data_IF_563910849148
#
_entry.id   IF_563910849148
#
_cell.length_a   1.000
_cell.length_b   1.000
_cell.length_c   1.000
_cell.angle_alpha   90.00
_cell.angle_beta   90.00
_cell.angle_gamma   90.00
#
_symmetry.space_group_name_H-M   'P 1'
#
loop_
_entity.id
_entity.type
_entity.pdbx_description
1 polymer ?
#
# COMPACT_ATOMS: atom_id res chain seq x y z
N UNK A 1 -29.60 -37.10 -33.89
CA UNK A 1 -29.20 -37.50 -32.34
C UNK A 1 -29.49 -39.02 -32.12
N UNK A 2 -29.42 -39.54 -31.35
CA UNK A 2 -29.46 -41.12 -31.44
C UNK A 2 -30.84 -41.95 -31.16
N UNK A 3 -31.63 -40.77 -31.30
CA UNK A 3 -33.17 -41.40 -31.64
C UNK A 3 -33.76 -40.89 -32.28
N UNK A 4 -33.40 -40.14 -33.81
CA UNK A 4 -33.90 -39.86 -34.61
C UNK A 4 -34.90 -40.29 -35.50
N UNK A 5 -34.73 -41.62 -35.42
CA UNK A 5 -35.33 -42.98 -36.75
C UNK A 5 -35.99 -43.18 -35.24
N UNK A 6 -36.41 -43.78 -34.17
CA UNK A 6 -37.65 -44.21 -33.35
C UNK A 6 -38.95 -43.45 -33.06
N UNK A 7 -39.78 -44.23 -33.11
CA UNK A 7 -41.44 -44.16 -33.06
C UNK A 7 -41.75 -43.22 -31.71
N UNK A 8 -40.41 -42.73 -31.34
CA UNK A 8 -40.59 -41.67 -30.27
C UNK A 8 -40.76 -40.31 -30.41
N UNK A 9 -40.78 -40.04 -32.10
CA UNK A 9 -40.35 -38.51 -32.47
C UNK A 9 -41.89 -38.16 -32.64
N UNK A 10 -43.02 -39.10 -32.10
CA UNK A 10 -44.55 -38.62 -32.52
C UNK A 10 -44.81 -37.39 -30.91
N UNK A 11 -43.92 -37.52 -30.24
CA UNK A 11 -44.45 -36.57 -28.88
C UNK A 11 -43.25 -35.56 -28.94
N UNK A 12 -42.42 -35.61 -30.04
CA UNK A 12 -41.26 -34.33 -29.67
C UNK A 12 -41.87 -33.24 -30.76
N UNK A 13 -42.26 -32.08 -30.42
CA UNK A 13 -42.77 -30.97 -30.89
C UNK A 13 -41.48 -30.35 -31.33
N UNK A 14 -40.72 -30.25 -31.88
CA UNK A 14 -39.35 -29.40 -32.00
C UNK A 14 -39.68 -27.96 -32.54
N UNK A 15 -41.20 -27.89 -32.99
CA UNK A 15 -41.50 -26.49 -33.53
C UNK A 15 -42.18 -25.18 -31.94
N UNK A 16 -42.12 -26.32 -30.93
CA UNK A 16 -42.61 -25.55 -29.70
C UNK A 16 -41.23 -24.63 -28.32
N UNK A 17 -39.95 -25.20 -29.70
CA UNK A 17 -38.89 -24.60 -28.24
C UNK A 17 -38.14 -23.88 -29.01
N UNK A 18 -38.16 -22.80 -28.31
CA UNK A 18 -37.63 -21.25 -28.42
C UNK A 18 -36.19 -21.75 -27.36
N UNK A 19 -34.97 -21.38 -28.19
CA UNK A 19 -33.79 -21.34 -27.50
C UNK A 19 -33.22 -19.96 -27.92
N UNK A 20 -33.65 -18.73 -26.48
CA UNK A 20 -33.15 -17.49 -26.64
C UNK A 20 -32.22 -17.13 -25.69
N UNK A 21 -30.97 -16.86 -26.77
CA UNK A 21 -29.48 -16.70 -26.18
C UNK A 21 -28.63 -16.20 -27.41
N UNK A 22 -27.69 -15.40 -26.82
CA UNK A 22 -26.55 -15.40 -28.23
C UNK A 22 -25.54 -16.61 -27.69
N UNK A 23 -26.05 -16.98 -28.70
CA UNK A 23 -24.69 -18.48 -29.55
C UNK A 23 -23.40 -18.08 -29.22
N UNK A 24 -22.43 -18.50 -28.51
CA UNK A 24 -21.65 -18.59 -28.33
C UNK A 24 -20.67 -18.40 -29.77
N UNK A 25 -19.96 -17.60 -29.92
CA UNK A 25 -18.98 -17.85 -31.15
C UNK A 25 -17.71 -18.80 -31.26
N UNK A 26 -18.10 -19.67 -31.17
CA UNK A 26 -17.12 -21.35 -30.92
C UNK A 26 -16.21 -20.56 -32.09
N UNK A 27 -14.69 -20.24 -31.44
CA UNK A 27 -13.51 -20.33 -32.71
C UNK A 27 -13.01 -21.52 -32.62
N UNK A 28 -12.89 -22.79 -33.99
CA UNK A 28 -11.82 -24.20 -32.90
C UNK A 28 -10.32 -23.54 -33.40
N UNK A 29 -10.04 -23.82 -32.36
CA UNK A 29 -8.26 -23.23 -32.58
C UNK A 29 -8.04 -21.78 -32.26
N UNK A 30 -9.28 -21.22 -31.25
CA UNK A 30 -8.85 -19.91 -30.92
C UNK A 30 -8.37 -20.33 -28.81
N UNK A 31 -6.88 -19.65 -28.97
CA UNK A 31 -6.77 -20.00 -27.68
C UNK A 31 -7.81 -19.11 -26.80
N UNK A 32 -8.72 -20.11 -26.47
CA UNK A 32 -9.49 -19.15 -25.17
C UNK A 32 -9.18 -18.83 -23.70
N UNK A 33 -8.54 -20.38 -23.21
CA UNK A 33 -7.57 -20.16 -22.24
C UNK A 33 -7.00 -19.22 -22.20
N UNK A 34 -6.45 -18.63 -23.12
CA UNK A 34 -5.21 -17.32 -22.71
C UNK A 34 -6.17 -16.32 -22.54
N UNK A 35 -7.36 -16.28 -23.28
CA UNK A 35 -7.93 -15.19 -23.27
C UNK A 35 -9.15 -14.83 -21.98
N UNK A 36 -9.24 -16.37 -21.54
CA UNK A 36 -10.03 -16.38 -20.03
C UNK A 36 -9.14 -16.32 -18.90
N UNK A 37 -7.40 -16.25 -19.46
CA UNK A 37 -6.52 -16.24 -18.11
C UNK A 37 -6.41 -14.76 -18.18
N UNK A 38 -6.17 -14.13 -19.47
CA UNK A 38 -6.41 -11.90 -19.55
C UNK A 38 -7.84 -12.17 -18.55
N UNK A 39 -8.56 -12.21 -19.18
CA UNK A 39 -10.06 -11.47 -17.63
C UNK A 39 -9.82 -11.59 -16.58
N UNK A 40 -9.39 -13.01 -15.90
CA UNK A 40 -9.09 -13.35 -14.59
C UNK A 40 -7.90 -12.62 -13.91
N UNK A 41 -7.09 -11.92 -14.58
CA UNK A 41 -5.91 -11.10 -14.68
C UNK A 41 -6.94 -9.65 -14.20
N UNK A 42 -7.03 -9.48 -15.17
CA UNK A 42 -8.25 -8.03 -15.51
C UNK A 42 -9.25 -7.72 -14.14
N UNK A 43 -9.81 -9.15 -13.98
CA UNK A 43 -10.38 -8.79 -12.97
C UNK A 43 -9.94 -9.02 -10.97
N UNK A 44 -8.50 -9.01 -11.39
CA UNK A 44 -7.77 -8.91 -10.07
C UNK A 44 -7.62 -10.47 -9.00
N UNK A 45 -7.97 -11.43 -9.80
CA UNK A 45 -7.80 -13.01 -9.49
C UNK A 45 -6.43 -13.29 -8.83
N UNK A 46 -6.13 -13.61 -7.42
CA UNK A 46 -5.05 -13.86 -7.06
C UNK A 46 -4.41 -14.91 -8.05
N UNK A 47 -2.88 -14.71 -7.91
CA UNK A 47 -2.70 -16.15 -8.70
C UNK A 47 -2.44 -17.93 -7.92
N UNK A 48 -2.71 -17.81 -6.90
CA UNK A 48 -3.47 -19.04 -6.01
C UNK A 48 -5.31 -18.95 -7.23
N UNK A 49 -5.94 -18.33 -6.77
CA UNK A 49 -7.52 -18.32 -7.74
C UNK A 49 -7.47 -18.54 -8.58
N UNK A 50 -6.22 -17.95 -9.87
CA UNK A 50 -5.72 -18.78 -11.06
C UNK A 50 -5.77 -19.72 -11.15
N UNK A 51 -4.84 -20.18 -10.51
CA UNK A 51 -4.41 -22.37 -10.18
C UNK A 51 -5.63 -22.94 -9.95
N UNK A 52 -6.56 -22.52 -9.00
CA UNK A 52 -7.29 -23.24 -8.34
C UNK A 52 -8.42 -23.43 -9.59
N UNK A 53 -8.84 -22.54 -10.35
CA UNK A 53 -9.50 -22.47 -11.47
C UNK A 53 -9.37 -23.55 -12.35
N UNK A 54 -7.93 -23.40 -13.01
CA UNK A 54 -7.07 -23.52 -14.07
C UNK A 54 -5.54 -24.47 -13.49
N UNK A 55 -5.52 -25.56 -13.19
CA UNK A 55 -4.08 -25.95 -12.88
C UNK A 55 -2.72 -26.10 -13.77
N UNK A 56 -3.19 -25.74 -15.06
CA UNK A 56 -3.09 -25.43 -16.58
C UNK A 56 -1.91 -24.09 -16.39
N UNK A 57 -2.48 -23.05 -15.98
CA UNK A 57 -1.73 -21.68 -15.91
C UNK A 57 -0.53 -21.81 -15.02
N UNK A 58 -0.20 -22.81 -14.20
CA UNK A 58 1.11 -22.65 -14.04
C UNK A 58 2.22 -22.85 -14.60
N UNK A 59 2.25 -23.08 -15.60
CA UNK A 59 3.25 -23.09 -16.66
C UNK A 59 3.41 -21.69 -17.36
N UNK A 60 2.50 -20.68 -17.14
CA UNK A 60 2.40 -19.13 -17.26
C UNK A 60 2.36 -18.13 -16.62
N UNK A 61 2.95 -18.67 -15.04
CA UNK A 61 3.13 -17.87 -13.78
C UNK A 61 3.99 -16.76 -14.34
N UNK A 62 5.13 -16.60 -14.69
CA UNK A 62 5.94 -15.36 -15.40
C UNK A 62 5.58 -14.54 -16.21
N UNK A 63 4.54 -14.98 -16.81
CA UNK A 63 3.11 -14.21 -17.68
C UNK A 63 2.81 -13.54 -17.27
N UNK A 64 1.89 -14.24 -16.13
CA UNK A 64 1.09 -13.48 -15.48
C UNK A 64 1.18 -12.28 -14.85
N UNK A 65 2.79 -12.04 -14.03
CA UNK A 65 3.05 -11.18 -13.25
C UNK A 65 3.46 -10.12 -14.40
N UNK A 66 3.86 -10.35 -15.81
CA UNK A 66 4.82 -9.17 -16.43
C UNK A 66 3.22 -8.57 -17.04
N UNK A 67 2.28 -9.53 -17.02
CA UNK A 67 1.17 -9.15 -17.44
C UNK A 67 0.11 -7.82 -16.37
N UNK A 68 0.16 -8.32 -15.49
CA UNK A 68 -0.11 -7.31 -14.54
C UNK A 68 0.91 -6.00 -14.02
N UNK A 69 1.91 -6.31 -14.22
CA UNK A 69 2.87 -5.36 -14.24
C UNK A 69 2.52 -4.08 -15.34
N UNK A 70 2.02 -4.64 -16.99
CA UNK A 70 2.33 -3.69 -17.92
C UNK A 70 0.47 -3.45 -17.85
N UNK A 71 -0.34 -4.01 -17.00
CA UNK A 71 -1.70 -2.98 -16.74
C UNK A 71 -1.78 -2.24 -15.50
N UNK A 72 -1.03 -2.30 -15.07
CA UNK A 72 -0.80 -0.90 -13.44
C UNK A 72 0.32 -0.23 -14.65
N UNK A 73 1.08 -0.56 -15.26
CA UNK A 73 1.73 0.64 -15.94
C UNK A 73 1.45 1.64 -16.64
N UNK A 74 0.21 0.65 -17.73
CA UNK A 74 -0.91 1.56 -18.41
C UNK A 74 -1.82 2.32 -17.21
N UNK A 75 -2.16 1.82 -15.85
CA UNK A 75 -3.11 2.49 -15.51
C UNK A 75 -2.60 4.22 -14.86
N UNK A 76 -1.28 3.64 -14.57
CA UNK A 76 -0.86 4.61 -13.21
C UNK A 76 0.53 5.49 -14.29
N UNK A 77 0.39 5.19 -15.58
CA UNK A 77 1.34 6.18 -16.39
C UNK A 77 1.83 7.28 -16.61
N UNK A 78 -0.45 7.86 -16.91
CA UNK A 78 -0.39 9.31 -16.87
C UNK A 78 -1.52 9.76 -15.62
N UNK A 79 -1.17 9.22 -14.48
CA UNK A 79 -1.62 9.71 -13.16
C UNK A 79 -0.89 10.29 -12.11
N UNK A 80 -1.20 11.21 -11.91
CA UNK A 80 -0.98 12.22 -10.47
C UNK A 80 -1.64 11.20 -9.16
N UNK A 81 -0.55 10.66 -8.38
CA UNK A 81 -0.94 9.48 -7.52
C UNK A 81 -1.07 10.41 -6.08
N UNK A 82 -2.27 10.42 -5.59
CA UNK A 82 -2.79 11.23 -4.53
C UNK A 82 -2.43 10.51 -3.06
N UNK A 83 -0.77 10.92 -2.63
CA UNK A 83 -0.70 10.30 -1.39
C UNK A 83 -0.50 11.12 -0.17
N UNK A 84 -0.77 9.97 0.82
CA UNK A 84 -1.08 10.29 2.35
C UNK A 84 0.57 9.76 2.64
N UNK A 85 1.01 10.40 3.17
CA UNK A 85 2.22 10.06 4.10
C UNK A 85 2.30 10.24 5.79
N UNK A 86 2.68 9.42 6.19
CA UNK A 86 2.89 9.19 7.73
C UNK A 86 4.05 8.79 8.27
N UNK A 87 4.88 9.87 9.24
CA UNK A 87 5.84 9.56 9.71
C UNK A 87 6.17 8.76 11.37
N UNK A 88 6.05 7.64 11.29
CA UNK A 88 6.00 6.74 12.73
C UNK A 88 7.19 7.28 13.71
N UNK A 89 7.52 7.90 14.40
CA UNK A 89 8.65 7.86 15.60
C UNK A 89 8.38 6.92 16.69
N UNK A 90 9.68 6.58 17.35
CA UNK A 90 8.96 5.44 18.38
C UNK A 90 10.30 5.00 19.09
N UNK A 91 10.19 4.99 20.18
CA UNK A 91 11.20 4.07 20.86
C UNK A 91 11.07 2.34 20.27
N UNK A 92 11.73 1.47 20.59
CA UNK A 92 11.77 -0.02 19.88
C UNK A 92 11.01 -0.60 20.65
N UNK A 93 10.05 -1.66 20.09
CA UNK A 93 8.81 -2.28 20.33
C UNK A 93 7.61 -2.43 20.77
N UNK A 94 7.34 -1.26 20.05
CA UNK A 94 5.90 -0.76 20.37
C UNK A 94 5.30 -1.16 19.28
N UNK A 95 4.88 -2.40 18.40
CA UNK A 95 4.17 -2.91 17.34
C UNK A 95 3.39 -1.83 16.72
N UNK A 96 4.39 -1.83 15.99
CA UNK A 96 3.89 -0.16 15.02
C UNK A 96 3.69 -0.78 13.62
N UNK A 97 4.51 -1.83 12.97
CA UNK A 97 3.99 -2.37 11.88
C UNK A 97 2.75 -3.54 11.82
N UNK A 98 2.11 -3.94 13.35
CA UNK A 98 1.39 -4.01 13.26
C UNK A 98 0.15 -3.51 12.88
N UNK A 99 0.31 -2.21 13.75
CA UNK A 99 -0.46 -0.77 13.64
C UNK A 99 -0.87 -0.40 12.10
N UNK A 100 -0.23 -0.89 11.13
CA UNK A 100 -0.03 -0.52 9.19
C UNK A 100 -1.11 -1.95 9.61
N UNK A 101 -0.67 -2.53 9.64
CA UNK A 101 -1.52 -3.88 8.86
C UNK A 101 -2.59 -4.35 9.53
N UNK A 102 -3.19 -3.95 10.54
CA UNK A 102 -4.51 -4.14 11.14
C UNK A 102 -5.20 -3.03 10.20
N UNK A 103 -5.15 -2.18 9.94
CA UNK A 103 -5.72 -0.84 9.30
C UNK A 103 -6.14 -1.09 7.64
N UNK A 104 -5.30 -2.04 7.19
CA UNK A 104 -5.11 -1.65 6.04
C UNK A 104 -4.90 -3.70 5.30
N UNK A 105 -4.73 -4.85 6.31
CA UNK A 105 -4.72 -5.94 5.78
C UNK A 105 -3.53 -6.30 5.37
N UNK A 106 -2.74 -7.78 5.92
CA UNK A 106 -1.35 -8.33 5.21
C UNK A 106 -1.61 -8.12 3.87
N UNK A 107 -2.01 -8.14 3.04
CA UNK A 107 -2.19 -8.21 1.06
C UNK A 107 -2.04 -6.92 1.04
N UNK A 108 -2.34 -6.15 1.32
CA UNK A 108 -2.19 -4.59 0.57
C UNK A 108 -1.12 -3.90 1.14
N UNK A 109 -0.36 -4.16 2.11
CA UNK A 109 0.49 -3.41 2.83
C UNK A 109 1.99 -4.03 2.23
N UNK A 110 2.90 -3.57 1.61
CA UNK A 110 4.31 -3.81 1.09
C UNK A 110 4.93 -3.52 2.34
N UNK A 111 6.26 -4.22 2.52
CA UNK A 111 6.74 -3.72 3.78
C UNK A 111 8.32 -3.88 2.92
N UNK A 112 8.98 -2.76 3.05
CA UNK A 112 10.32 -2.32 2.75
C UNK A 112 11.19 -2.39 3.47
N UNK A 113 11.98 -3.61 4.04
CA UNK A 113 12.66 -4.63 5.34
C UNK A 113 14.17 -4.71 4.73
N UNK A 114 14.96 -4.58 3.37
CA UNK A 114 15.68 -4.47 2.68
C UNK A 114 15.80 -3.08 2.04
N UNK A 115 16.96 -2.78 2.00
CA UNK A 115 17.09 -1.34 1.47
C UNK A 115 17.94 -1.36 -0.10
N UNK A 116 19.20 -2.75 0.05
CA UNK A 116 19.41 -2.71 -1.20
C UNK A 116 18.68 -2.91 -2.15
N UNK A 117 17.93 -3.81 -2.16
CA UNK A 117 16.62 -3.83 -3.17
C UNK A 117 15.57 -3.66 -2.53
N UNK A 118 14.89 -2.53 -2.57
CA UNK A 118 13.71 -1.84 -1.57
C UNK A 118 12.36 -2.18 -2.48
N UNK A 119 12.41 -2.53 -3.63
CA UNK A 119 11.43 -2.84 -4.58
C UNK A 119 10.97 -4.23 -5.35
N UNK A 120 11.68 -5.33 -4.91
CA UNK A 120 11.79 -6.73 -5.50
C UNK A 120 10.85 -7.14 -5.17
N UNK A 121 10.30 -7.44 -4.16
CA UNK A 121 9.01 -7.83 -3.61
C UNK A 121 7.54 -7.11 -4.18
N UNK A 122 7.89 -5.73 -4.25
CA UNK A 122 6.38 -4.78 -4.67
C UNK A 122 5.83 -5.42 -5.78
N UNK A 123 4.42 -5.96 -5.21
CA UNK A 123 3.74 -6.38 -6.80
C UNK A 123 2.33 -5.44 -6.93
N UNK A 124 2.66 -4.37 -6.57
CA UNK A 124 1.22 -2.89 -6.75
C UNK A 124 0.06 -2.96 -5.50
N UNK A 125 1.26 -3.22 -4.52
CA UNK A 125 0.47 -2.78 -3.11
C UNK A 125 -0.09 -1.85 -2.90
N UNK A 126 -1.62 -1.29 -2.44
CA UNK A 126 -1.88 0.12 -2.08
C UNK A 126 -0.87 1.24 -0.89
N UNK A 127 -0.23 0.67 0.23
CA UNK A 127 0.30 0.93 1.04
C UNK A 127 1.74 0.42 1.24
N UNK A 128 2.28 1.26 1.57
CA UNK A 128 3.89 0.77 1.32
C UNK A 128 4.34 1.69 3.15
N UNK A 129 5.36 0.69 3.55
CA UNK A 129 5.74 0.75 4.94
C UNK A 129 7.50 0.99 4.49
N UNK A 130 7.52 1.69 4.95
CA UNK A 130 9.34 1.86 5.01
C UNK A 130 9.72 1.78 6.61
N UNK A 131 10.00 0.32 7.40
CA UNK A 131 10.63 -0.51 8.28
C UNK A 131 11.82 -0.10 8.83
N UNK A 132 12.31 0.45 9.87
CA UNK A 132 13.50 0.27 10.56
C UNK A 132 14.43 1.48 9.64
N UNK A 133 13.14 3.01 9.53
CA UNK A 133 13.96 3.61 9.05
C UNK A 133 14.98 5.01 9.12
N UNK A 134 16.37 4.38 8.84
CA UNK A 134 17.16 5.47 9.27
C UNK A 134 18.50 5.91 8.62
N UNK A 135 17.55 6.64 7.58
CA UNK A 135 18.26 7.37 6.18
C UNK A 135 18.98 6.48 5.55
N UNK A 136 18.52 4.92 5.17
CA UNK A 136 19.11 4.30 4.46
C UNK A 136 19.43 4.78 2.62
N UNK A 137 17.99 5.14 2.50
CA UNK A 137 17.85 5.77 1.09
C UNK A 137 18.62 7.42 0.91
N UNK A 138 19.00 7.94 -0.23
CA UNK A 138 18.98 8.94 -0.51
C UNK A 138 18.07 10.23 -0.42
N UNK A 139 18.37 11.21 -0.03
CA UNK A 139 17.19 12.10 0.14
C UNK A 139 16.59 12.45 -1.05
N UNK A 140 17.33 12.70 -2.38
CA UNK A 140 17.06 12.70 -3.38
C UNK A 140 15.85 11.84 -3.80
N UNK A 141 15.96 10.13 -3.56
CA UNK A 141 15.48 9.18 -3.67
C UNK A 141 13.89 9.28 -3.40
N UNK A 142 14.02 9.08 -2.07
CA UNK A 142 12.61 9.50 -0.85
C UNK A 142 12.07 10.78 -1.91
N UNK A 143 12.74 11.64 -1.94
CA UNK A 143 11.68 12.86 -2.61
C UNK A 143 10.71 12.20 -3.48
N UNK A 144 11.23 11.62 -4.84
CA UNK A 144 10.48 11.43 -5.87
C UNK A 144 9.64 10.01 -5.25
N UNK A 145 10.07 8.85 -4.18
CA UNK A 145 9.46 8.05 -3.85
C UNK A 145 8.18 8.56 -3.44
N UNK A 146 8.11 9.77 -2.26
CA UNK A 146 6.97 10.89 -1.54
C UNK A 146 6.62 11.56 -2.35
N UNK A 147 6.58 11.90 -3.85
CA UNK A 147 6.36 12.82 -5.23
C UNK A 147 4.62 12.06 -5.73
N UNK A 148 3.58 12.75 -5.69
CA UNK A 148 2.72 12.34 -6.30
C UNK A 148 2.90 11.75 -8.43
N UNK A 149 3.63 12.20 -8.80
CA UNK A 149 4.25 11.85 -10.13
C UNK A 149 4.23 10.40 -10.50
N UNK A 150 4.13 10.44 -11.91
CA UNK A 150 4.09 8.41 -12.04
C UNK A 150 5.53 8.28 -11.87
N UNK A 151 5.91 7.14 -11.39
CA UNK A 151 7.14 6.63 -11.34
C UNK A 151 7.29 5.09 -11.25
N UNK A 152 8.81 4.80 -11.89
CA UNK A 152 8.80 3.34 -12.09
C UNK A 152 9.96 3.02 -10.92
N UNK A 153 9.39 1.64 -9.67
CA UNK A 153 10.53 1.65 -8.80
C UNK A 153 11.38 0.34 -9.67
N UNK A 154 12.76 1.24 -9.30
CA UNK A 154 14.08 0.01 -9.39
C UNK A 154 14.08 -1.09 -8.64
N UNK A 155 14.30 -2.46 -9.75
CA UNK A 155 14.26 -3.88 -9.01
C UNK A 155 15.36 -4.46 -9.69
N UNK A 156 15.75 -5.59 -9.38
CA UNK A 156 17.02 -6.04 -10.15
C UNK A 156 16.52 -6.74 -11.62
N UNK A 157 15.43 -7.58 -11.32
CA UNK A 157 15.29 -8.32 -12.33
C UNK A 157 14.36 -7.02 -13.74
N UNK A 158 13.08 -6.74 -12.53
CA UNK A 158 12.15 -5.74 -13.91
C UNK A 158 11.31 -4.69 -12.51
N UNK A 159 11.43 -3.62 -13.22
CA UNK A 159 11.05 -2.43 -12.35
C UNK A 159 9.53 -2.36 -12.35
N UNK A 160 9.13 -1.98 -11.56
CA UNK A 160 7.30 -2.00 -10.91
C UNK A 160 7.17 -0.55 -10.82
N UNK A 161 5.65 -0.11 -11.27
CA UNK A 161 4.86 0.78 -11.09
C UNK A 161 4.85 0.94 -9.79
N UNK A 162 5.18 2.14 -9.16
CA UNK A 162 4.41 2.80 -8.31
C UNK A 162 2.92 3.10 -8.48
N UNK A 163 2.49 2.06 -7.22
CA UNK A 163 0.54 2.51 -7.46
C UNK A 163 -0.08 2.69 -6.23
N UNK A 164 0.79 2.91 -5.11
CA UNK A 164 0.78 3.29 -3.62
C UNK A 164 0.50 4.23 -3.37
N UNK A 165 -0.79 4.78 -2.58
CA UNK A 165 -1.08 6.29 -2.12
C UNK A 165 -1.16 6.02 -0.61
N UNK A 166 -0.76 5.67 0.32
CA UNK A 166 -0.58 5.68 1.88
C UNK A 166 1.14 4.78 1.81
N UNK A 167 1.72 5.67 2.27
CA UNK A 167 3.02 6.41 2.87
C UNK A 167 3.01 5.94 4.31
N UNK A 168 3.82 5.23 5.07
CA UNK A 168 4.51 4.82 6.07
C UNK A 168 6.10 4.83 6.46
N UNK A 169 6.21 6.08 7.12
CA UNK A 169 7.75 5.53 7.49
C UNK A 169 8.11 5.44 8.75
N UNK A 170 8.44 4.25 9.50
CA UNK A 170 8.29 3.74 11.03
C UNK A 170 9.92 3.84 11.21
N UNK A 171 10.09 4.84 12.21
CA UNK A 171 11.52 5.20 12.57
C UNK A 171 11.80 4.65 14.03
N UNK A 172 13.10 5.00 14.41
CA UNK A 172 13.08 5.06 15.74
C UNK A 172 14.16 6.15 15.94
N UNK A 173 14.69 7.18 14.96
CA UNK A 173 15.27 8.81 14.84
C UNK A 173 14.09 9.18 14.67
N UNK A 174 13.64 10.33 15.65
CA UNK A 174 12.54 11.43 15.82
C UNK A 174 13.19 11.89 14.13
N UNK A 175 11.88 12.63 13.47
CA UNK A 175 11.86 13.19 12.23
C UNK A 175 13.14 14.17 11.91
N UNK A 176 13.60 15.62 12.68
CA UNK A 176 14.25 16.77 12.55
C UNK A 176 15.68 15.76 12.81
N UNK A 177 15.68 14.51 13.58
CA UNK A 177 16.97 14.08 14.02
C UNK A 177 17.58 13.31 12.26
N UNK A 178 16.74 13.16 11.17
CA UNK A 178 17.10 12.44 10.21
C UNK A 178 17.67 13.70 8.79
N UNK A 179 18.80 12.81 8.58
CA UNK A 179 19.32 13.67 7.50
C UNK A 179 20.28 15.15 7.94
N UNK A 180 20.92 15.10 9.04
CA UNK A 180 20.97 16.29 9.91
C UNK A 180 22.13 17.24 8.89
N UNK A 181 23.10 16.37 8.16
CA UNK A 181 23.87 16.91 6.86
C UNK A 181 23.12 17.87 6.12
N UNK A 182 22.14 17.50 5.34
CA UNK A 182 21.45 17.62 4.63
C UNK A 182 20.48 18.83 4.66
N UNK A 183 20.48 19.03 6.02
CA UNK A 183 19.59 20.06 6.74
C UNK A 183 20.34 21.26 6.74
N UNK A 184 21.49 21.34 6.85
CA UNK A 184 23.03 22.01 7.02
C UNK A 184 23.04 22.48 5.53
N UNK A 185 23.39 22.13 4.53
CA UNK A 185 24.05 22.02 3.57
C UNK A 185 23.07 22.17 2.31
N UNK A 186 21.95 21.78 2.39
CA UNK A 186 20.91 22.36 1.67
C UNK A 186 19.08 22.02 2.33
N UNK A 187 19.32 22.92 2.86
CA UNK A 187 18.36 23.52 3.47
C UNK A 187 16.59 23.27 2.70
N UNK A 188 17.19 23.47 1.88
CA UNK A 188 15.38 23.55 0.56
C UNK A 188 15.06 21.87 0.42
N UNK A 189 16.35 20.96 -0.37
CA UNK A 189 15.68 19.65 0.10
C UNK A 189 15.03 18.77 1.13
N UNK A 190 15.60 19.46 2.49
CA UNK A 190 14.95 18.89 3.73
C UNK A 190 13.59 20.06 3.78
N UNK A 191 13.42 21.29 3.60
CA UNK A 191 12.43 21.33 3.14
C UNK A 191 11.08 20.60 2.25
N UNK A 192 11.41 20.39 0.98
CA UNK A 192 10.87 19.43 0.37
C UNK A 192 10.53 18.09 0.32
N UNK A 193 11.40 17.56 1.84
CA UNK A 193 10.89 16.28 2.23
C UNK A 193 9.87 16.61 3.01
N UNK A 194 10.01 17.51 4.24
CA UNK A 194 8.79 18.40 5.21
C UNK A 194 7.37 18.63 4.70
N UNK A 195 7.61 18.83 3.00
CA UNK A 195 6.57 19.34 2.59
C UNK A 195 5.86 17.96 2.00
N UNK A 196 6.18 16.61 2.06
CA UNK A 196 5.44 15.26 1.35
C UNK A 196 5.21 14.78 2.34
N UNK A 197 5.39 15.12 3.92
CA UNK A 197 4.75 14.23 5.16
C UNK A 197 3.86 15.01 5.29
N UNK A 198 2.56 14.55 5.75
CA UNK A 198 1.55 14.58 5.98
C UNK A 198 0.92 15.34 7.37
N UNK A 199 1.13 13.35 8.17
CA UNK A 199 1.05 13.39 9.73
C UNK A 199 2.61 12.99 10.40
N UNK A 200 2.68 13.14 11.24
CA UNK A 200 3.56 12.57 12.21
C UNK A 200 2.81 11.47 13.83
N UNK A 201 2.74 10.19 13.61
CA UNK A 201 2.95 9.90 15.22
C UNK A 201 3.72 9.19 15.55
N UNK A 202 3.53 9.67 17.11
CA UNK A 202 5.05 9.61 17.97
C UNK A 202 3.98 8.32 19.17
N UNK A 203 5.08 7.49 19.02
CA UNK A 203 4.43 6.46 19.71
C UNK A 203 5.67 6.34 21.14
N UNK A 204 4.67 6.96 22.08
CA UNK A 204 6.06 7.26 23.38
C UNK A 204 4.67 6.58 25.01
N UNK A 205 5.48 6.37 25.53
CA UNK A 205 5.48 5.07 26.50
C UNK A 205 4.19 5.51 27.21
N UNK A 206 3.78 6.54 27.20
CA UNK A 206 2.39 7.16 27.39
C UNK A 206 1.33 6.71 26.60
N UNK A 207 1.01 6.40 25.16
CA UNK A 207 0.44 6.49 24.34
C UNK A 207 0.75 6.93 23.14
N UNK A 208 0.14 6.60 21.75
CA UNK A 208 0.70 7.20 20.41
C UNK A 208 -0.07 8.92 20.64
N UNK A 209 0.67 9.84 20.14
CA UNK A 209 0.35 10.96 19.92
C UNK A 209 0.28 11.54 18.60
N UNK A 210 -0.69 11.72 17.68
CA UNK A 210 -1.07 12.43 16.47
C UNK A 210 -0.77 13.68 16.20
N UNK A 211 0.34 14.46 15.23
CA UNK A 211 0.53 15.74 14.89
C UNK A 211 0.32 15.77 13.62
N UNK A 212 -0.03 16.47 12.63
CA UNK A 212 -0.24 17.36 11.27
C UNK A 212 1.12 17.93 11.36
N UNK A 213 1.48 18.11 10.02
CA UNK A 213 2.52 18.23 9.67
C UNK A 213 3.25 19.62 10.37
N UNK A 214 2.04 20.54 10.19
CA UNK A 214 2.01 22.39 10.74
C UNK A 214 2.47 22.04 12.03
N UNK A 215 1.40 21.42 13.04
CA UNK A 215 1.44 21.18 14.41
C UNK A 215 2.85 20.42 14.64
N UNK A 216 3.58 19.61 13.88
CA UNK A 216 4.66 19.26 14.41
C UNK A 216 5.86 20.16 14.15
N UNK A 217 6.04 20.96 13.04
CA UNK A 217 6.41 22.15 12.78
C UNK A 217 6.98 23.22 14.34
N UNK A 218 5.53 23.71 14.85
CA UNK A 218 5.11 24.35 15.53
C UNK A 218 5.58 24.10 16.79
N UNK A 219 4.98 22.60 17.30
CA UNK A 219 5.75 22.49 18.80
C UNK A 219 6.74 21.49 19.31
N UNK A 220 7.30 20.70 18.07
CA UNK A 220 8.49 19.80 18.08
C UNK A 220 9.63 20.46 17.00
N UNK A 221 9.36 21.26 16.26
CA UNK A 221 10.73 21.34 15.13
C UNK A 221 11.45 22.84 15.68
N UNK A 222 10.34 23.61 16.17
CA UNK A 222 10.96 24.79 16.85
C UNK A 222 12.40 24.80 17.93
N UNK A 223 12.63 26.07 17.97
CA UNK A 223 14.19 26.18 19.31
C UNK A 223 13.46 26.06 20.44
N UNK A 224 12.30 25.75 20.74
CA UNK A 224 12.16 24.96 22.31
C UNK A 224 12.61 23.16 21.94
N UNK A 225 13.28 22.91 23.02
CA UNK A 225 14.37 21.85 22.61
C UNK A 225 13.31 20.63 22.77
N UNK A 226 13.43 19.76 21.39
CA UNK A 226 12.22 18.34 21.27
C UNK A 226 12.04 17.63 22.68
N UNK A 227 13.38 17.50 24.18
CA UNK A 227 13.19 17.71 25.29
C UNK A 227 12.47 17.97 25.74
N UNK A 228 12.05 19.53 25.55
CA UNK A 228 11.52 20.31 26.66
C UNK A 228 9.68 19.92 25.60
N UNK A 229 9.71 19.51 24.61
CA UNK A 229 8.43 19.51 23.69
C UNK A 229 8.08 18.06 24.43
N UNK A 230 8.66 17.11 24.71
CA UNK A 230 8.29 16.00 24.83
C UNK A 230 8.26 16.28 26.40
N UNK A 231 9.03 17.03 27.24
CA UNK A 231 8.80 16.86 28.54
C UNK A 231 7.07 18.00 28.92
N UNK A 232 6.71 19.17 28.14
CA UNK A 232 5.90 19.65 27.93
C UNK A 232 4.16 18.80 27.33
N UNK A 233 4.82 18.49 26.45
CA UNK A 233 3.52 16.75 26.16
C UNK A 233 2.99 15.75 27.31
N UNK A 234 4.37 15.57 27.77
CA UNK A 234 4.18 14.90 28.93
C UNK A 234 3.32 15.15 30.17
N UNK A 235 3.51 16.70 30.75
CA UNK A 235 3.36 17.58 31.44
C UNK A 235 1.25 17.59 30.97
N UNK A 236 1.00 17.98 29.99
CA UNK A 236 0.12 18.09 29.02
C UNK A 236 -0.80 17.07 29.06
N UNK A 237 -0.17 15.72 28.73
CA UNK A 237 -1.30 14.55 29.17
C UNK A 237 -1.23 14.40 30.73
N UNK A 238 -0.39 14.51 31.55
CA UNK A 238 -0.48 14.22 33.58
C UNK A 238 -1.51 14.81 33.58
N UNK A 239 -1.85 16.11 33.22
CA UNK A 239 -2.47 17.21 33.88
C UNK A 239 -3.91 16.48 33.45
N UNK A 240 -4.18 16.14 32.31
CA UNK A 240 -5.24 15.82 31.39
C UNK A 240 -5.68 14.45 32.14
N UNK A 241 -4.79 13.89 32.54
CA UNK A 241 -5.06 12.66 33.15
C UNK A 241 -5.28 12.47 34.78
N UNK A 242 -4.68 13.27 35.22
CA UNK A 242 -4.85 14.11 36.80
C UNK A 242 -6.70 14.56 36.65
N UNK A 243 -7.17 15.21 35.87
CA UNK A 243 -8.22 16.11 35.93
C UNK A 243 -9.13 15.02 35.42
N UNK A 244 -9.04 13.63 34.54
CA UNK A 244 -10.20 12.76 34.69
C UNK A 244 -10.07 11.95 36.20
N UNK A 245 -9.02 11.91 36.10
CA UNK A 245 -8.90 10.99 38.19
C UNK A 245 -9.84 11.66 38.80
N UNK A 246 -9.67 12.85 38.79
CA UNK A 246 -10.40 13.88 39.60
C UNK A 246 -11.68 13.81 39.89
N UNK A 247 -12.32 14.14 38.54
CA UNK A 247 -13.77 13.84 37.62
C UNK A 247 -14.66 12.53 38.87
N UNK A 248 -13.66 11.32 38.57
CA UNK A 248 -14.36 10.28 38.76
C UNK A 248 -14.16 10.17 40.21
N UNK A 249 -13.45 10.83 40.84
CA UNK A 249 -13.70 10.59 42.76
C UNK A 249 -14.74 11.31 43.33
N UNK A 250 -15.40 12.30 42.25
CA UNK A 250 -16.74 13.45 43.03
C UNK A 250 -17.89 12.73 42.35
N UNK A 251 -17.58 11.60 42.19
CA UNK A 251 -19.04 11.03 41.19
C UNK A 251 -19.38 9.99 41.98
N UNK A 252 -19.05 8.83 43.07
CA UNK A 252 -19.18 8.24 43.81
C UNK A 252 -19.65 8.68 45.27
#
# INVERSE_FOLDING_TARGET
>A
GKYQDSEKKSTNHPETFEEVGEMPVERPGARNDLADLYAMIKDGMTDADIIDDDPRYILYMDKIERVRQSLLNQQYADKWRDLHVTYIYSTAGSGKSRYVTDLYGYTSVYRVTDYDHPFDGYKGEAVIVFEEYRGQLKVSDLLNYLDGYPLTLPCRYQNKQACYTEVYIISNVALEDQYKQIQVDQPETWAALLRRIHEVKLFLEFGPCDYTMEQYKEFVMTPRSLKESIDDAQRELADRMSTRFNKNKFRN
#
